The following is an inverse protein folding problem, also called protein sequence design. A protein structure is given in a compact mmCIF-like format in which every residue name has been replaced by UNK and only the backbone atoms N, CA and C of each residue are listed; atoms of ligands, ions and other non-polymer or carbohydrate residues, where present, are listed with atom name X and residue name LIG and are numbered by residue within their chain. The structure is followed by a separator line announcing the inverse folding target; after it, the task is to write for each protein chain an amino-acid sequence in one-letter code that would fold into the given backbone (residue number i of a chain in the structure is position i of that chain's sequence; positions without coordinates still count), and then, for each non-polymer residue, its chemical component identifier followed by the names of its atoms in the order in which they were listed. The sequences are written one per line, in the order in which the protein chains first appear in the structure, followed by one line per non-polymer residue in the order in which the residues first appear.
data_IF_042631542743
#
_entry.id   IF_042631542743
#
_cell.length_a   1.000
_cell.length_b   1.000
_cell.length_c   1.000
_cell.angle_alpha   90.00
_cell.angle_beta   90.00
_cell.angle_gamma   90.00
#
_symmetry.space_group_name_H-M   'P 1'
#
loop_
_entity.id
_entity.type
_entity.pdbx_description
1 polymer ?
#
# COMPACT_ATOMS: atom_id res chain seq x y z
N UNK A 1 -25.50 -1.63 21.28
CA UNK A 1 -23.99 -0.68 20.72
C UNK A 1 -23.40 -0.87 19.40
N UNK A 2 -23.33 0.14 18.81
CA UNK A 2 -22.49 0.07 17.50
C UNK A 2 -21.05 -0.50 17.53
N UNK A 3 -21.38 -1.80 16.41
CA UNK A 3 -20.04 -2.88 16.35
C UNK A 3 -19.13 -1.97 15.76
N UNK A 4 -19.13 -0.74 14.81
CA UNK A 4 -18.62 0.21 14.15
C UNK A 4 -18.56 1.64 15.01
N UNK A 5 -17.45 2.31 15.28
CA UNK A 5 -17.77 3.62 15.22
C UNK A 5 -17.86 4.53 13.91
N UNK A 6 -18.96 5.52 14.36
CA UNK A 6 -19.33 6.16 13.01
C UNK A 6 -17.86 7.08 12.61
N UNK A 7 -16.60 7.56 13.05
CA UNK A 7 -15.37 7.93 12.52
C UNK A 7 -14.92 7.03 12.23
N UNK A 8 -15.02 6.00 11.94
CA UNK A 8 -14.12 4.76 11.29
C UNK A 8 -14.73 4.68 9.96
N UNK A 9 -16.44 4.40 9.90
CA UNK A 9 -17.23 4.01 9.23
C UNK A 9 -18.30 4.17 9.15
N UNK A 10 -19.47 5.38 8.60
CA UNK A 10 -20.70 5.94 8.85
C UNK A 10 -21.62 5.17 7.85
N UNK A 11 -21.16 4.33 7.23
CA UNK A 11 -22.06 3.83 6.72
C UNK A 11 -22.73 2.43 6.80
N UNK A 12 -24.06 1.36 6.33
CA UNK A 12 -24.84 0.77 6.79
C UNK A 12 -24.10 -1.09 6.79
N UNK A 13 -23.06 -1.10 5.99
CA UNK A 13 -22.20 -2.17 5.80
C UNK A 13 -21.35 -2.21 6.69
N UNK A 14 -20.79 -2.54 7.56
CA UNK A 14 -19.08 -2.52 8.22
C UNK A 14 -17.96 -3.15 7.46
N UNK A 15 -17.33 -2.51 7.17
CA UNK A 15 -16.25 -2.82 5.73
C UNK A 15 -15.78 -4.52 6.42
N UNK A 16 -15.26 -4.64 7.45
CA UNK A 16 -14.12 -6.23 7.92
C UNK A 16 -15.25 -7.00 7.96
N UNK A 17 -16.59 -6.88 7.76
CA UNK A 17 -17.54 -8.09 8.13
C UNK A 17 -18.67 -8.31 6.33
N UNK A 18 -18.22 -7.11 5.64
CA UNK A 18 -19.00 -7.23 4.10
C UNK A 18 -17.49 -7.82 2.87
N UNK A 19 -18.11 -9.00 2.40
CA UNK A 19 -17.33 -9.67 1.82
C UNK A 19 -17.52 -8.94 0.74
N UNK A 20 -18.20 -8.14 -0.05
CA UNK A 20 -18.23 -7.46 -1.39
C UNK A 20 -16.90 -6.16 -1.13
N UNK A 21 -16.54 -5.53 -0.34
CA UNK A 21 -16.30 -4.56 0.87
C UNK A 21 -14.41 -5.45 0.49
N UNK A 22 -14.17 -5.33 -0.74
CA UNK A 22 -12.46 -5.67 -0.79
C UNK A 22 -11.34 -4.47 -0.55
N UNK A 23 -11.83 -3.24 -0.45
CA UNK A 23 -11.37 -1.92 -0.21
C UNK A 23 -11.97 -0.70 -0.21
N UNK A 24 -11.61 0.22 0.04
CA UNK A 24 -12.43 1.58 0.22
C UNK A 24 -10.81 2.17 -0.55
N UNK A 25 -11.26 3.26 -1.62
CA UNK A 25 -10.12 3.82 -2.25
C UNK A 25 -8.68 3.21 -2.28
N UNK A 26 -8.22 1.81 -2.44
CA UNK A 26 -7.18 1.33 -3.00
C UNK A 26 -6.86 1.51 -3.93
N UNK A 27 -5.50 1.80 -4.38
CA UNK A 27 -5.38 1.83 -5.28
C UNK A 27 -5.08 0.52 -6.60
N UNK A 28 -5.34 0.19 -7.40
CA UNK A 28 -5.40 -1.37 -8.21
C UNK A 28 -4.03 -2.15 -8.26
N UNK A 29 -4.07 -3.13 -8.20
CA UNK A 29 -3.11 -3.87 -8.38
C UNK A 29 -2.15 -3.54 -9.55
N UNK A 30 -1.22 -3.83 -9.15
CA UNK A 30 0.37 -3.28 -10.36
C UNK A 30 1.05 -3.83 -9.97
N UNK A 31 2.28 -3.95 -10.90
CA UNK A 31 3.82 -4.27 -10.74
C UNK A 31 4.01 -3.00 -9.83
N UNK A 32 5.46 -3.32 -9.20
CA UNK A 32 6.37 -2.78 -8.44
C UNK A 32 6.92 -1.51 -9.26
N UNK A 33 7.10 -0.43 -9.28
CA UNK A 33 7.85 -0.11 -9.88
C UNK A 33 8.87 1.36 -8.98
N UNK A 34 9.95 1.60 -9.81
CA UNK A 34 11.02 2.41 -8.50
C UNK A 34 10.91 3.54 -9.57
N UNK A 35 10.56 4.73 -9.24
CA UNK A 35 11.33 5.90 -10.15
C UNK A 35 12.70 6.14 -9.30
N UNK A 36 13.45 6.74 -10.72
CA UNK A 36 14.21 7.44 -10.68
C UNK A 36 14.69 8.67 -11.18
N UNK A 37 16.12 9.16 -10.42
CA UNK A 37 16.24 11.13 -10.88
C UNK A 37 16.56 10.97 -12.34
N UNK A 38 17.19 10.01 -12.88
CA UNK A 38 17.78 9.63 -14.20
C UNK A 38 18.02 8.34 -14.72
N UNK A 39 18.25 8.35 -15.76
CA UNK A 39 18.76 6.95 -15.77
C UNK A 39 19.94 5.86 -15.73
N UNK A 40 21.13 6.86 -15.64
CA UNK A 40 22.52 6.57 -14.79
C UNK A 40 22.12 6.28 -13.17
N UNK A 41 21.15 6.98 -12.65
CA UNK A 41 20.93 6.20 -11.39
C UNK A 41 19.53 5.14 -12.01
N UNK A 42 18.76 5.12 -12.33
CA UNK A 42 17.82 4.07 -12.26
C UNK A 42 18.80 2.60 -13.04
N UNK A 43 19.89 2.94 -13.63
CA UNK A 43 20.61 1.60 -13.65
C UNK A 43 21.91 0.98 -12.59
N UNK A 44 21.91 1.76 -12.22
CA UNK A 44 23.40 1.94 -10.63
C UNK A 44 22.58 1.31 -9.16
N UNK A 45 21.33 2.47 -8.75
CA UNK A 45 21.24 2.17 -7.78
C UNK A 45 19.89 1.15 -7.20
N UNK A 46 20.02 0.56 -5.95
CA UNK A 46 18.99 0.22 -5.44
C UNK A 46 17.90 0.24 -5.49
N UNK A 47 16.82 -0.17 -5.39
CA UNK A 47 15.46 0.02 -5.58
C UNK A 47 14.96 0.95 -4.46
N UNK A 48 15.25 0.95 -3.24
CA UNK A 48 14.65 1.81 -2.03
C UNK A 48 15.84 2.42 -1.87
N UNK A 49 17.08 3.18 -2.52
CA UNK A 49 18.26 4.14 -2.65
C UNK A 49 17.92 4.89 -2.99
N UNK A 50 16.11 5.00 -4.06
CA UNK A 50 16.00 6.26 -4.92
C UNK A 50 15.23 7.31 -4.08
N UNK A 51 15.63 8.81 -4.62
CA UNK A 51 15.14 9.92 -3.53
C UNK A 51 13.56 9.76 -3.14
N UNK A 52 13.00 8.87 -4.30
CA UNK A 52 11.58 8.89 -4.38
C UNK A 52 10.82 8.04 -3.65
N UNK A 53 11.54 7.29 -2.56
CA UNK A 53 11.40 6.44 -1.18
C UNK A 53 11.64 7.03 -0.08
N UNK A 54 10.73 6.88 0.46
CA UNK A 54 10.89 6.94 2.19
C UNK A 54 10.06 6.51 3.19
N UNK A 55 11.28 5.41 3.61
CA UNK A 55 10.62 4.08 5.12
C UNK A 55 10.41 5.01 6.11
N UNK A 56 9.06 4.05 6.36
CA UNK A 56 8.01 4.38 7.32
C UNK A 56 8.44 3.28 8.90
N UNK A 57 9.38 2.26 8.37
CA UNK A 57 9.94 1.64 9.29
C UNK A 57 10.73 1.89 10.74
N UNK A 58 10.40 1.12 11.55
CA UNK A 58 10.67 1.64 12.95
C UNK A 58 9.29 1.79 14.48
N UNK A 59 9.40 2.45 15.37
CA UNK A 59 9.06 2.87 16.12
C UNK A 59 7.81 3.69 15.92
N UNK A 60 6.50 3.28 16.14
CA UNK A 60 5.44 3.80 16.45
C UNK A 60 4.68 3.99 17.84
N UNK A 61 3.66 4.53 17.89
CA UNK A 61 2.81 4.93 19.14
C UNK A 61 1.92 4.04 19.05
N UNK A 62 1.64 3.37 20.35
CA UNK A 62 0.34 2.15 19.56
C UNK A 62 -0.18 1.57 21.26
N UNK A 63 -1.81 1.53 20.86
CA UNK A 63 -2.30 1.21 21.88
C UNK A 63 -3.74 -0.18 21.07
N UNK A 64 -3.53 -1.48 22.47
CA UNK A 64 -4.42 -2.26 21.81
C UNK A 64 -5.87 -2.23 22.58
N UNK A 65 -6.88 -1.76 21.76
CA UNK A 65 -8.34 -2.53 22.17
C UNK A 65 -8.73 -3.47 22.58
N UNK A 66 -9.81 -4.02 23.48
CA UNK A 66 -10.53 -5.02 23.34
C UNK A 66 -11.26 -5.30 21.93
N UNK A 67 -11.92 -4.09 21.47
CA UNK A 67 -12.63 -3.88 20.54
C UNK A 67 -12.59 -2.89 19.53
N UNK A 68 -13.56 -2.88 18.36
CA UNK A 68 -13.62 -1.54 17.71
C UNK A 68 -14.27 -0.57 18.37
N UNK A 69 -15.34 -0.34 18.88
CA UNK A 69 -16.58 0.31 19.61
C UNK A 69 -16.30 0.57 20.59
N UNK A 70 -14.69 0.40 21.32
CA UNK A 70 -13.73 0.92 22.23
C UNK A 70 -13.11 2.17 22.17
N UNK A 71 -13.13 2.36 20.95
CA UNK A 71 -11.97 3.41 20.13
C UNK A 71 -12.55 4.86 20.10
N UNK A 72 -11.65 5.70 20.80
CA UNK A 72 -12.03 7.23 21.16
C UNK A 72 -11.50 7.57 19.83
N UNK A 73 -12.63 8.51 19.51
CA UNK A 73 -12.86 9.29 18.14
C UNK A 73 -11.32 9.75 18.31
N UNK A 74 -10.72 10.80 19.17
CA UNK A 74 -9.41 11.59 19.27
C UNK A 74 -8.58 10.70 18.63
N UNK A 75 -8.17 9.91 19.12
CA UNK A 75 -7.23 8.34 18.48
C UNK A 75 -6.58 8.69 17.26
N UNK A 76 -8.11 9.05 16.11
CA UNK A 76 -7.33 9.26 14.73
C UNK A 76 -7.00 10.69 14.66
N UNK A 77 -6.90 11.54 15.58
CA UNK A 77 -6.67 13.37 15.44
C UNK A 77 -5.46 13.69 15.22
N UNK A 78 -4.56 14.42 15.12
CA UNK A 78 -3.32 14.76 14.81
C UNK A 78 -3.01 15.48 15.69
N UNK A 79 -3.72 16.17 16.67
CA UNK A 79 -3.28 16.51 18.02
C UNK A 79 -3.68 15.95 19.13
N UNK A 80 -4.01 14.45 19.04
CA UNK A 80 -4.48 13.75 19.94
C UNK A 80 -2.75 13.71 20.52
N UNK A 81 -3.39 13.38 22.21
CA UNK A 81 -1.48 13.19 22.77
C UNK A 81 -1.69 11.64 23.20
N UNK A 82 -0.94 11.24 22.56
CA UNK A 82 -0.17 9.47 22.45
C UNK A 82 1.10 9.25 23.86
N UNK A 83 1.28 10.22 24.52
CA UNK A 83 2.36 10.31 25.47
C UNK A 83 2.44 9.10 26.44
N UNK A 84 0.77 8.54 26.86
CA UNK A 84 1.37 7.05 27.40
C UNK A 84 0.62 5.92 26.90
N UNK A 85 0.84 5.73 25.33
CA UNK A 85 0.89 4.53 24.69
C UNK A 85 2.27 4.11 24.93
N UNK A 86 2.14 2.89 24.56
CA UNK A 86 3.00 1.72 24.05
C UNK A 86 3.49 2.47 23.04
N UNK A 87 5.05 1.66 23.08
CA UNK A 87 6.22 1.85 21.76
C UNK A 87 5.93 0.13 21.06
N UNK A 88 5.51 0.09 19.86
CA UNK A 88 5.50 -1.28 18.95
C UNK A 88 6.39 -0.89 17.69
N UNK A 89 7.36 -1.68 17.33
CA UNK A 89 7.88 -2.21 16.31
C UNK A 89 7.05 -2.57 14.93
N UNK A 90 7.73 -2.00 14.05
CA UNK A 90 7.04 -1.59 12.42
C UNK A 90 8.28 -1.95 11.70
N UNK A 91 7.97 -3.10 10.95
CA UNK A 91 7.26 -4.39 10.84
C UNK A 91 6.96 -5.56 12.10
N UNK A 92 6.21 -6.01 12.49
CA UNK A 92 5.82 -6.82 13.12
C UNK A 92 4.83 -7.44 13.48
N UNK A 93 4.33 -8.23 14.10
CA UNK A 93 3.18 -8.75 14.75
C UNK A 93 2.74 -8.17 16.00
N UNK A 94 2.12 -7.53 16.70
CA UNK A 94 1.85 -6.96 17.97
C UNK A 94 1.48 -8.25 19.37
N UNK A 95 1.25 -9.40 18.80
CA UNK A 95 1.74 -10.97 19.49
C UNK A 95 2.54 -11.32 19.66
N UNK A 96 3.65 -10.82 19.16
CA UNK A 96 4.84 -11.15 18.88
C UNK A 96 6.02 -9.90 20.01
N UNK A 97 4.94 -8.75 20.38
CA UNK A 97 5.32 -8.01 20.92
C UNK A 97 4.99 -7.04 22.64
N UNK A 98 4.42 -8.52 23.01
CA UNK A 98 3.73 -8.17 24.14
C UNK A 98 2.45 -8.16 24.36
N UNK A 99 1.36 -8.01 23.34
CA UNK A 99 0.28 -7.32 23.35
C UNK A 99 -0.41 -8.42 22.80
N UNK A 100 -1.84 -9.09 23.30
CA UNK A 100 -2.85 -10.33 22.62
C UNK A 100 -1.81 -11.33 22.86
N UNK A 101 -2.74 -12.62 22.19
CA UNK A 101 -1.86 -13.82 22.17
C UNK A 101 -2.07 -14.25 21.10
N UNK A 102 -1.05 -15.00 20.36
CA UNK A 102 -0.86 -15.76 19.15
C UNK A 102 -1.90 -17.07 19.35
N UNK A 103 -2.99 -16.88 17.99
CA UNK A 103 -3.33 -18.84 18.04
C UNK A 103 -2.82 -19.55 17.26
N UNK A 104 -2.66 -20.82 17.50
CA UNK A 104 -2.58 -22.07 16.60
C UNK A 104 -3.67 -23.22 16.68
N UNK A 105 -3.90 -22.76 14.96
CA UNK A 105 -5.27 -23.79 14.79
C UNK A 105 -4.47 -24.64 13.57
N UNK A 106 -5.03 -25.95 12.90
CA UNK A 106 -5.43 -26.60 11.86
C UNK A 106 -5.96 -26.23 10.75
N UNK A 107 -7.43 -26.54 10.77
CA UNK A 107 -8.72 -26.36 10.47
C UNK A 107 -9.08 -25.73 10.98
N UNK A 108 -9.48 -25.74 11.90
CA UNK A 108 -10.80 -24.92 12.99
C UNK A 108 -10.38 -22.81 13.13
N UNK A 109 -11.06 -22.66 12.78
CA UNK A 109 -11.54 -20.88 13.29
C UNK A 109 -11.27 -20.53 14.58
N UNK A 110 -10.09 -19.71 15.00
CA UNK A 110 -9.85 -19.68 16.34
C UNK A 110 -11.05 -18.48 17.07
N UNK A 111 -12.04 -18.52 16.42
CA UNK A 111 -13.64 -17.99 16.77
C UNK A 111 -14.40 -19.00 16.34
N UNK A 112 -15.89 -19.02 17.09
CA UNK A 112 -17.27 -19.66 16.43
C UNK A 112 -17.44 -19.51 15.41
N UNK A 113 -17.92 -18.15 15.31
CA UNK A 113 -18.53 -17.13 14.19
C UNK A 113 -18.91 -17.91 13.14
N UNK A 114 -20.18 -17.74 12.06
CA UNK A 114 -19.97 -18.25 10.56
C UNK A 114 -20.10 -17.27 9.52
N UNK A 115 -19.55 -17.42 8.84
CA UNK A 115 -18.92 -16.41 7.75
C UNK A 115 -20.20 -15.13 7.57
N UNK A 116 -20.35 -14.12 6.98
CA UNK A 116 -19.03 -13.44 7.10
C UNK A 116 -18.99 -12.77 8.35
N UNK A 117 -19.68 -13.12 9.67
CA UNK A 117 -19.50 -12.48 11.06
C UNK A 117 -18.14 -12.87 11.48
N UNK A 118 -18.00 -11.54 12.19
CA UNK A 118 -16.30 -12.41 13.18
C UNK A 118 -17.28 -12.15 14.83
N UNK A 119 -16.29 -11.88 16.02
CA UNK A 119 -16.45 -11.68 17.47
C UNK A 119 -16.75 -9.97 17.39
N UNK A 120 -17.57 -9.64 18.42
CA UNK A 120 -17.85 -7.88 18.96
C UNK A 120 -16.12 -8.02 19.56
N UNK A 121 -15.91 -8.71 20.29
CA UNK A 121 -14.89 -8.67 21.00
C UNK A 121 -13.53 -9.26 19.94
N UNK A 122 -13.23 -8.06 19.36
CA UNK A 122 -12.05 -8.16 18.35
C UNK A 122 -11.04 -7.57 18.62
N UNK A 123 -9.82 -7.84 18.82
CA UNK A 123 -8.49 -7.21 19.11
C UNK A 123 -8.26 -5.79 18.59
N UNK A 124 -8.68 -4.90 18.61
CA UNK A 124 -8.36 -3.59 17.58
C UNK A 124 -6.85 -2.72 17.91
N UNK A 125 -5.63 -3.38 17.12
CA UNK A 125 -4.54 -1.73 17.53
C UNK A 125 -4.55 -1.19 16.59
N UNK A 126 -4.37 0.64 17.46
CA UNK A 126 -4.41 1.63 17.24
C UNK A 126 -2.80 1.90 16.87
N UNK A 127 -2.14 2.16 15.37
CA UNK A 127 -0.74 2.76 15.25
C UNK A 127 -0.87 3.90 15.18
N UNK A 128 0.04 5.04 15.59
CA UNK A 128 0.61 6.45 15.02
C UNK A 128 1.90 6.56 14.75
N UNK A 129 2.15 7.67 13.63
CA UNK A 129 3.45 7.83 13.36
C UNK A 129 3.27 9.16 12.77
N UNK A 130 4.69 10.10 12.98
CA UNK A 130 4.88 11.31 12.20
C UNK A 130 5.90 11.11 11.03
N UNK A 131 5.83 11.76 9.98
CA UNK A 131 7.09 11.80 9.21
C UNK A 131 7.25 13.29 9.03
N UNK A 132 8.26 13.85 8.08
CA UNK A 132 8.41 14.93 7.86
C UNK A 132 8.20 14.65 6.27
N UNK A 133 7.40 15.35 5.95
CA UNK A 133 7.67 15.26 3.63
C UNK A 133 9.08 16.24 3.39
N UNK A 134 9.97 15.36 2.24
CA UNK A 134 11.09 16.46 1.92
C UNK A 134 10.94 17.28 1.00
N UNK A 135 10.86 18.46 1.20
CA UNK A 135 11.30 19.71 0.19
C UNK A 135 10.66 19.26 -1.27
N UNK A 136 11.54 18.49 -1.59
CA UNK A 136 11.84 18.07 -3.00
C UNK A 136 10.58 17.15 -3.49
N UNK A 137 9.75 16.34 -2.45
CA UNK A 137 8.41 16.21 -2.91
C UNK A 137 7.13 17.06 -2.89
N UNK A 138 7.43 18.39 -2.95
CA UNK A 138 6.23 19.41 -3.32
C UNK A 138 5.81 19.25 -4.58
N UNK A 139 4.52 19.17 -5.04
CA UNK A 139 4.03 19.30 -5.97
C UNK A 139 4.31 17.98 -6.71
N UNK A 140 4.49 16.95 -6.16
CA UNK A 140 4.59 15.24 -6.60
C UNK A 140 3.58 14.54 -5.60
N UNK A 141 3.33 13.78 -6.67
CA UNK A 141 2.19 12.29 -5.98
C UNK A 141 3.28 11.69 -4.78
N UNK A 142 2.14 11.40 -3.92
CA UNK A 142 2.85 10.89 -2.59
C UNK A 142 1.53 9.54 -2.40
N UNK A 143 2.45 7.90 -2.42
CA UNK A 143 1.55 7.11 -2.49
C UNK A 143 2.14 6.24 -0.70
N UNK A 144 1.42 5.77 -0.23
CA UNK A 144 1.59 5.04 1.01
C UNK A 144 0.98 3.09 0.47
N UNK A 145 2.71 2.61 0.66
CA UNK A 145 2.50 1.43 0.81
C UNK A 145 2.37 0.65 1.33
N UNK A 146 1.74 -0.63 2.16
CA UNK A 146 1.84 -1.68 3.26
C UNK A 146 1.82 -2.62 2.65
N UNK A 147 3.50 -3.36 2.77
CA UNK A 147 3.79 -5.01 2.36
C UNK A 147 2.82 -6.00 2.82
N UNK A 148 1.95 -5.40 4.03
CA UNK A 148 1.09 -6.40 4.61
C UNK A 148 0.42 -6.43 6.00
N UNK A 149 -0.83 -6.43 5.95
CA UNK A 149 -1.56 -5.86 7.54
C UNK A 149 -2.39 -7.16 7.75
N UNK A 150 -2.44 -7.70 9.12
CA UNK A 150 -3.30 -8.44 9.15
C UNK A 150 -4.44 -7.98 10.15
N UNK A 151 -5.62 -8.52 9.93
CA UNK A 151 -6.32 -9.08 9.13
C UNK A 151 -6.84 -7.83 8.22
N UNK A 152 -7.35 -6.45 9.10
CA UNK A 152 -7.78 -5.54 8.36
C UNK A 152 -7.94 -4.26 8.58
N UNK A 153 -7.66 -3.01 8.13
CA UNK A 153 -7.75 -2.02 8.54
C UNK A 153 -8.10 -0.84 8.19
N UNK A 154 -8.49 0.22 8.54
CA UNK A 154 -8.50 2.06 8.23
C UNK A 154 -7.08 2.79 8.26
N UNK A 155 -6.83 3.73 7.42
CA UNK A 155 -6.00 4.29 7.54
C UNK A 155 -6.58 5.58 7.45
N UNK A 156 -5.59 6.35 8.07
CA UNK A 156 -5.99 8.37 8.44
C UNK A 156 -4.25 8.77 7.95
N UNK A 157 -5.34 10.12 7.70
CA UNK A 157 -3.94 10.72 7.33
C UNK A 157 -3.86 12.35 7.68
N UNK A 158 -3.63 13.24 8.75
CA UNK A 158 -3.56 14.49 9.38
C UNK A 158 -5.28 14.18 9.29
N UNK A 159 -5.85 13.30 10.19
CA UNK A 159 -7.48 12.98 10.60
C UNK A 159 -8.34 12.70 10.06
N UNK A 160 -7.91 12.63 8.44
CA UNK A 160 -9.01 12.34 7.51
C UNK A 160 -8.46 11.09 6.56
N UNK A 161 -9.96 10.35 6.94
CA UNK A 161 -9.91 9.21 6.04
C UNK A 161 -9.13 8.92 5.17
N UNK A 162 -8.30 7.94 4.72
CA UNK A 162 -8.01 8.18 3.58
C UNK A 162 -8.79 6.65 2.68
N UNK A 163 -8.70 5.56 3.69
CA UNK A 163 -9.46 4.47 3.00
C UNK A 163 -9.16 3.45 3.85
N UNK A 164 -9.70 2.19 3.43
CA UNK A 164 -9.84 0.60 3.92
C UNK A 164 -8.94 -0.29 3.13
N UNK A 165 -8.63 -1.44 4.47
CA UNK A 165 -7.88 -2.54 3.13
C UNK A 165 -8.20 -4.13 4.03
N UNK A 166 -8.35 -4.96 3.03
CA UNK A 166 -8.51 -6.30 3.26
C UNK A 166 -6.92 -6.74 2.03
N UNK A 167 -6.93 -8.33 2.84
CA UNK A 167 -5.64 -9.13 2.18
C UNK A 167 -4.56 -8.83 2.97
N UNK A 168 -4.00 -10.21 4.10
CA UNK A 168 -3.07 -10.02 4.84
C UNK A 168 -1.84 -10.52 3.84
N UNK A 169 -1.76 -10.76 2.71
CA UNK A 169 -0.55 -11.16 1.71
C UNK A 169 -0.09 -10.60 0.31
N UNK A 170 -1.03 -10.04 0.27
CA UNK A 170 -0.20 -8.62 -0.92
C UNK A 170 -0.31 -7.11 -0.34
N UNK A 171 0.09 -6.40 -0.63
CA UNK A 171 0.46 -5.33 -0.91
C UNK A 171 -1.11 -3.99 -0.80
N UNK A 172 -1.34 -3.42 0.18
CA UNK A 172 -2.27 -2.46 -0.06
C UNK A 172 -1.84 -0.86 -0.46
N UNK A 173 -2.23 -0.33 -1.55
CA UNK A 173 -1.32 1.16 -1.88
C UNK A 173 -2.74 2.40 -1.77
N UNK A 174 -2.29 3.45 -0.85
CA UNK A 174 -3.60 4.62 -1.07
C UNK A 174 -2.62 5.53 -1.57
N UNK A 175 -3.20 6.80 -2.19
CA UNK A 175 -2.50 8.25 -2.70
C UNK A 175 -3.58 8.86 -1.40
N UNK A 176 -1.76 9.30 -0.76
CA UNK A 176 -2.04 10.46 0.53
C UNK A 176 -1.66 12.22 -0.27
N UNK A 177 -1.46 12.11 -1.70
CA UNK A 177 -1.44 13.82 -2.12
C UNK A 177 -2.44 14.15 -1.81
N UNK A 178 -4.24 14.08 -1.61
CA UNK A 178 -4.96 15.33 -1.25
C UNK A 178 -4.77 15.75 0.16
N UNK A 179 -4.45 14.48 1.22
CA UNK A 179 -4.14 15.15 2.68
C UNK A 179 -2.61 15.15 3.29
N UNK A 180 -1.43 15.40 2.59
CA UNK A 180 -0.45 15.89 2.65
C UNK A 180 -0.35 16.96 2.92
N UNK A 181 0.77 17.77 4.01
CA UNK A 181 0.71 19.19 4.00
C UNK A 181 2.68 19.02 3.84
N UNK A 182 3.10 20.16 3.34
CA UNK A 182 4.41 20.43 4.00
C UNK A 182 4.89 20.29 5.46
N UNK A 183 5.71 19.78 5.33
CA UNK A 183 7.15 19.26 6.64
C UNK A 183 6.10 18.49 7.43
N UNK A 184 5.46 18.28 8.71
CA UNK A 184 5.37 17.15 9.16
C UNK A 184 3.85 16.65 9.01
N UNK A 185 3.32 15.73 8.96
CA UNK A 185 2.28 15.00 8.73
C UNK A 185 2.22 13.53 9.66
N UNK A 186 0.78 13.26 10.23
CA UNK A 186 0.45 12.68 10.86
C UNK A 186 -0.42 11.46 10.44
N UNK A 187 0.34 10.21 10.44
CA UNK A 187 -0.77 8.46 10.19
C UNK A 187 -1.45 7.98 11.50
N UNK A 188 -2.99 7.46 11.31
CA UNK A 188 -2.65 7.13 12.25
C UNK A 188 -3.36 5.60 11.52
N UNK A 189 -3.29 4.65 11.53
CA UNK A 189 -3.63 3.10 11.18
C UNK A 189 -4.44 2.11 12.16
N UNK A 190 -5.22 1.81 11.77
CA UNK A 190 -6.76 0.89 12.80
C UNK A 190 -6.53 -0.65 12.24
N UNK A 191 -6.01 -0.85 12.94
CA UNK A 191 -6.21 -2.90 12.31
C UNK A 191 -6.98 -3.37 13.52
N UNK A 192 -7.64 -4.08 12.44
CA UNK A 192 -8.62 -5.42 13.17
C UNK A 192 -7.91 -6.48 13.03
N UNK A 193 -8.11 -7.25 14.03
CA UNK A 193 -7.83 -8.40 13.83
C UNK A 193 -8.33 -9.79 13.51
N UNK A 194 -9.79 -9.83 13.56
CA UNK A 194 -10.62 -10.58 12.58
C UNK A 194 -11.59 -9.59 11.55
N UNK A 195 -11.77 -10.19 10.61
CA UNK A 195 -12.32 -9.61 9.32
C UNK A 195 -13.30 -11.04 8.50
N UNK A 196 -14.28 -10.78 7.62
CA UNK A 196 -14.60 -11.31 6.41
C UNK A 196 -13.28 -12.71 5.82
N UNK A 197 -12.82 -11.52 5.65
CA UNK A 197 -11.14 -11.92 5.02
C UNK A 197 -10.54 -13.57 5.68
N UNK A 198 -10.76 -13.35 6.98
CA UNK A 198 -10.53 -14.59 7.98
C UNK A 198 -10.93 -15.54 7.42
N UNK A 199 -11.96 -15.75 7.21
CA UNK A 199 -12.42 -16.90 6.60
C UNK A 199 -12.06 -17.52 5.67
N UNK A 200 -11.25 -16.83 4.41
CA UNK A 200 -10.00 -17.03 3.65
C UNK A 200 -8.64 -17.25 4.14
N UNK A 201 -8.40 -16.83 4.71
CA UNK A 201 -6.83 -16.92 5.54
C UNK A 201 -6.82 -18.40 6.90
N UNK A 202 -7.59 -19.28 6.52
CA UNK A 202 -7.34 -20.65 7.38
C UNK A 202 -6.16 -21.59 6.68
N UNK A 203 -5.24 -20.80 6.99
CA UNK A 203 -3.94 -22.09 6.60
C UNK A 203 -3.81 -22.99 8.18
N UNK A 204 -3.12 -23.80 7.82
CA UNK A 204 -2.20 -24.38 9.38
C UNK A 204 -1.11 -23.76 9.79
N UNK A 205 -1.21 -22.58 10.22
CA UNK A 205 -0.28 -21.58 11.07
C UNK A 205 -1.00 -20.64 12.35
N UNK A 206 -0.05 -19.83 12.88
CA UNK A 206 -0.39 -19.10 13.89
C UNK A 206 -0.93 -18.03 13.58
N UNK A 207 -2.32 -17.77 14.13
CA UNK A 207 -3.06 -16.29 13.29
C UNK A 207 -1.98 -15.02 14.90
N UNK A 208 -2.13 -14.53 13.63
CA UNK A 208 -0.98 -13.26 13.95
C UNK A 208 -1.81 -11.82 14.10
N UNK A 209 -1.68 -10.86 14.42
CA UNK A 209 -2.53 -9.52 14.09
C UNK A 209 -0.96 -8.15 13.60
N UNK A 210 -1.10 -7.34 12.65
CA UNK A 210 -0.31 -6.09 12.63
C UNK A 210 0.12 -5.83 11.75
N UNK A 211 1.08 -4.78 11.42
CA UNK A 211 1.36 -4.50 10.33
C UNK A 211 2.69 -5.17 10.56
N UNK A 212 2.81 -6.35 9.61
CA UNK A 212 3.82 -7.27 9.46
C UNK A 212 4.72 -7.44 8.77
N UNK A 213 4.82 -6.27 7.80
CA UNK A 213 5.79 -5.99 6.38
C UNK A 213 6.21 -4.14 6.10
N UNK A 214 6.74 -4.17 5.69
CA UNK A 214 7.06 -3.02 5.66
C UNK A 214 6.48 -1.70 5.16
N UNK A 215 6.34 -0.67 5.96
CA UNK A 215 5.52 -0.04 5.78
C UNK A 215 6.57 1.61 5.22
N UNK A 216 6.30 2.17 3.85
CA UNK A 216 7.15 3.60 2.96
C UNK A 216 5.68 4.17 2.13
N UNK A 217 6.49 4.85 1.72
CA UNK A 217 6.16 6.02 1.11
C UNK A 217 6.79 6.05 -0.41
N UNK A 218 6.30 6.44 -1.28
CA UNK A 218 7.08 6.42 -3.05
C UNK A 218 6.11 7.85 -3.37
N UNK A 219 7.28 8.61 -4.04
CA UNK A 219 6.90 9.84 -4.95
C UNK A 219 6.57 9.24 -6.20
N UNK A 220 5.68 9.88 -6.80
CA UNK A 220 6.11 10.00 -8.47
C UNK A 220 5.45 11.65 -8.89
N UNK A 221 6.28 11.46 -9.83
CA UNK A 221 5.74 13.34 -10.91
C UNK A 221 4.54 12.71 -10.71
N UNK A 222 3.61 14.04 -11.39
CA UNK A 222 1.94 14.03 -12.01
C UNK A 222 1.59 13.56 -12.90
N UNK A 223 2.90 13.06 -13.73
CA UNK A 223 2.33 12.35 -15.12
C UNK A 223 3.16 11.19 -14.79
N UNK A 224 2.64 9.77 -14.48
CA UNK A 224 3.46 8.45 -14.56
C UNK A 224 3.09 7.50 -14.81
N UNK A 225 4.37 6.57 -14.97
CA UNK A 225 4.16 5.38 -15.38
C UNK A 225 3.46 4.17 -14.33
N UNK A 226 2.19 3.89 -14.18
CA UNK A 226 0.98 3.40 -13.18
C UNK A 226 1.32 2.23 -13.46
N UNK A 227 1.59 1.26 -14.45
CA UNK A 227 1.83 -0.11 -14.30
C UNK A 227 3.08 -0.67 -16.10
N UNK A 228 3.41 -1.53 -16.29
CA UNK A 228 4.18 -2.12 -16.99
C UNK A 228 3.94 -3.64 -16.94
N UNK A 229 4.12 -4.29 -18.28
CA UNK A 229 3.80 -5.97 -18.78
C UNK A 229 5.08 -5.78 -20.02
N UNK A 230 5.79 -6.53 -19.06
CA UNK A 230 7.13 -6.52 -20.00
C UNK A 230 6.90 -8.32 -20.96
N UNK A 231 6.93 -9.23 -22.32
CA UNK A 231 6.63 -10.01 -22.55
C UNK A 231 7.67 -10.08 -23.75
N UNK A 232 8.85 -11.28 -22.96
CA UNK A 232 9.76 -11.74 -24.07
C UNK A 232 8.95 -13.14 -24.57
N UNK A 233 9.80 -13.48 -25.56
CA UNK A 233 9.27 -14.73 -26.58
C UNK A 233 10.80 -14.90 -26.91
N UNK A 234 10.60 -15.94 -27.36
CA UNK A 234 11.79 -16.93 -28.15
C UNK A 234 11.08 -17.71 -29.71
N UNK A 235 11.50 -17.37 -30.77
CA UNK A 235 11.27 -18.01 -31.96
C UNK A 235 11.46 -19.76 -31.83
N UNK A 236 10.61 -20.43 -32.43
CA UNK A 236 11.30 -21.42 -32.42
C UNK A 236 12.88 -22.51 -32.53
N UNK A 237 13.45 -21.90 -33.21
CA UNK A 237 14.55 -21.93 -33.19
C UNK A 237 15.51 -21.80 -32.17
N UNK A 238 15.29 -21.03 -31.16
CA UNK A 238 15.75 -20.54 -29.60
C UNK A 238 17.37 -19.68 -30.27
N UNK A 239 16.90 -18.97 -31.53
CA UNK A 239 18.18 -18.25 -31.70
C UNK A 239 17.83 -16.89 -31.80
N UNK A 240 16.65 -16.70 -31.83
CA UNK A 240 15.89 -14.98 -31.62
C UNK A 240 15.44 -14.90 -30.44
N UNK A 241 14.88 -13.62 -30.28
CA UNK A 241 13.70 -13.31 -29.47
C UNK A 241 13.12 -12.11 -29.90
N UNK A 242 11.38 -12.30 -29.30
CA UNK A 242 10.94 -10.85 -29.14
C UNK A 242 10.80 -9.81 -28.19
N UNK A 243 10.29 -8.69 -27.94
CA UNK A 243 10.65 -8.30 -26.57
C UNK A 243 8.88 -6.82 -26.79
N UNK A 244 8.28 -7.35 -26.29
CA UNK A 244 6.43 -6.50 -26.35
C UNK A 244 6.30 -5.96 -24.67
N UNK A 245 6.14 -5.11 -24.94
CA UNK A 245 6.40 -3.97 -23.60
C UNK A 245 5.36 -2.84 -23.32
N UNK A 246 3.93 -3.27 -22.73
CA UNK A 246 2.88 -2.69 -21.93
C UNK A 246 3.15 -1.78 -21.33
N UNK A 247 2.84 -0.52 -21.58
CA UNK A 247 2.74 0.47 -20.47
C UNK A 247 1.52 1.36 -20.25
N UNK A 248 1.57 1.20 -18.98
CA UNK A 248 0.31 2.58 -18.29
C UNK A 248 0.67 3.27 -18.23
N UNK A 249 0.28 4.51 -18.69
CA UNK A 249 1.04 5.81 -17.99
C UNK A 249 -0.43 6.82 -17.61
N UNK A 250 -0.64 7.16 -16.20
CA UNK A 250 -1.96 8.19 -15.72
C UNK A 250 -1.07 9.26 -15.33
N UNK A 251 -2.12 10.39 -14.50
CA UNK A 251 -1.83 11.56 -14.49
C UNK A 251 -3.05 12.06 -13.43
N UNK A 252 -2.49 12.59 -12.29
CA UNK A 252 -3.12 12.79 -10.93
C UNK A 252 -3.72 14.44 -10.75
N UNK A 253 -3.35 14.73 -12.02
CA UNK A 253 -3.70 16.01 -12.31
C UNK A 253 -3.83 16.20 -13.61
N UNK A 254 -4.29 17.67 -13.95
CA UNK A 254 -4.56 17.97 -15.52
C UNK A 254 -3.13 17.69 -16.08
N UNK A 255 -3.90 16.58 -17.66
CA UNK A 255 -3.42 16.23 -18.60
C UNK A 255 -3.03 17.01 -19.27
N UNK A 256 -1.82 17.69 -20.13
CA UNK A 256 -1.61 17.95 -21.12
C UNK A 256 -1.21 17.10 -22.32
N UNK A 257 -1.11 17.73 -23.82
CA UNK A 257 -0.95 16.64 -24.68
C UNK A 257 0.42 16.44 -24.93
N UNK A 258 1.35 15.61 -25.80
CA UNK A 258 2.61 15.75 -26.42
C UNK A 258 3.61 15.45 -25.46
N UNK A 259 3.26 14.53 -23.99
CA UNK A 259 3.82 13.26 -23.40
C UNK A 259 4.04 12.23 -24.39
N UNK A 260 5.23 11.15 -24.28
CA UNK A 260 5.77 10.29 -24.72
C UNK A 260 6.13 9.40 -23.59
N UNK A 261 6.23 8.00 -24.31
CA UNK A 261 7.11 7.14 -23.20
C UNK A 261 7.95 6.48 -24.11
N UNK A 262 8.84 5.61 -23.82
CA UNK A 262 9.96 5.29 -24.89
C UNK A 262 10.90 4.38 -24.01
N UNK A 263 11.17 3.07 -24.44
CA UNK A 263 11.88 1.69 -24.04
C UNK A 263 13.83 1.93 -24.14
N UNK A 264 14.65 1.52 -23.27
CA UNK A 264 15.60 1.36 -24.00
C UNK A 264 15.64 0.24 -23.14
N UNK A 265 16.46 -1.14 -23.54
CA UNK A 265 16.90 -2.42 -23.34
C UNK A 265 18.18 -2.48 -23.06
N UNK A 266 18.68 -3.15 -22.09
CA UNK A 266 20.26 -2.95 -21.68
C UNK A 266 20.82 -4.36 -21.50
N UNK A 267 21.65 -4.68 -22.12
CA UNK A 267 22.37 -6.20 -22.59
C UNK A 267 23.24 -6.52 -20.77
N UNK A 268 23.27 -7.68 -20.55
CA UNK A 268 24.16 -7.67 -19.21
C UNK A 268 25.52 -7.76 -19.78
N UNK A 269 26.05 -7.19 -20.52
CA UNK A 269 27.15 -6.11 -20.79
C UNK A 269 27.39 -4.60 -20.38
N UNK A 270 26.13 -4.27 -20.55
CA UNK A 270 25.49 -2.87 -20.24
C UNK A 270 25.12 -1.87 -21.85
N UNK A 271 25.57 -2.79 -22.87
CA UNK A 271 25.30 -1.84 -23.88
C UNK A 271 23.67 -1.70 -24.27
N UNK A 272 23.27 -0.66 -25.45
CA UNK A 272 21.91 -0.64 -25.31
C UNK A 272 21.74 -1.71 -27.05
N UNK A 273 20.61 -2.34 -26.88
CA UNK A 273 20.23 -3.14 -27.79
C UNK A 273 19.17 -2.14 -28.81
N UNK A 274 18.67 -1.03 -28.59
CA UNK A 274 17.99 -0.40 -29.59
C UNK A 274 19.25 1.05 -29.77
N UNK A 275 19.62 0.95 -30.93
CA UNK A 275 20.29 2.09 -31.11
C UNK A 275 19.97 4.02 -31.09
N UNK A 276 18.10 4.05 -30.48
CA UNK A 276 17.76 4.66 -30.50
C UNK A 276 16.79 4.33 -28.97
N UNK A 277 16.17 5.35 -28.30
CA UNK A 277 14.61 4.79 -27.59
C UNK A 277 13.76 4.86 -28.74
N UNK A 278 12.73 3.94 -28.77
CA UNK A 278 11.62 4.14 -29.71
C UNK A 278 10.77 4.60 -28.62
N UNK A 279 9.62 5.69 -29.29
CA UNK A 279 9.38 6.93 -28.05
C UNK A 279 7.38 6.34 -29.42
N UNK A 280 6.64 6.53 -28.36
CA UNK A 280 5.23 6.65 -28.44
C UNK A 280 4.16 7.63 -27.98
N UNK A 281 3.64 8.66 -28.76
CA UNK A 281 2.46 9.33 -28.26
C UNK A 281 2.02 9.35 -26.98
N UNK A 282 1.62 9.99 -26.04
CA UNK A 282 0.57 8.92 -25.15
C UNK A 282 -0.77 9.65 -24.85
N UNK A 283 -1.51 8.97 -25.90
CA UNK A 283 -2.88 9.86 -26.42
C UNK A 283 -3.27 10.44 -25.03
N UNK A 284 -4.30 11.36 -25.26
CA UNK A 284 -4.90 12.22 -23.74
C UNK A 284 -6.03 11.70 -23.78
N UNK A 285 -5.90 10.39 -22.86
CA UNK A 285 -7.04 9.55 -22.15
C UNK A 285 -6.92 9.59 -20.75
N UNK A 286 -7.63 9.78 -19.69
CA UNK A 286 -7.46 9.15 -18.01
C UNK A 286 -6.64 8.09 -17.61
N UNK A 287 -6.52 7.20 -18.51
CA UNK A 287 -5.94 5.70 -18.87
C UNK A 287 -5.34 5.72 -20.09
N UNK A 288 -4.03 5.22 -19.95
CA UNK A 288 -3.67 5.19 -21.73
C UNK A 288 -2.79 3.55 -21.58
N UNK A 289 -3.36 2.48 -22.57
CA UNK A 289 -2.26 1.17 -22.93
C UNK A 289 -1.78 1.53 -23.93
N UNK A 290 -0.10 1.04 -24.14
CA UNK A 290 0.70 1.45 -25.30
C UNK A 290 1.77 0.13 -25.35
N UNK A 291 1.68 -0.49 -26.62
CA UNK A 291 2.37 -1.65 -26.73
C UNK A 291 4.25 -0.96 -27.69
N UNK A 292 4.87 -0.79 -26.78
CA UNK A 292 6.02 -0.68 -26.81
C UNK A 292 7.01 -1.83 -27.43
N UNK A 293 7.72 -2.39 -28.71
CA UNK A 293 8.54 -3.36 -29.21
C UNK A 293 7.95 -4.00 -30.37
N UNK A 294 9.01 -4.94 -31.35
CA UNK A 294 8.96 -5.97 -32.35
C UNK A 294 9.69 -6.66 -31.99
#
# INVERSE_FOLDING_TARGET
MTTCPNFLYSGPDIPWMNPECVGINTLPPRTHLYGYPSETKALNAEPLDSPWHLGLDGNWSFRLYQKPADLEQGSIQPDWKDSGWDCIKVPGNWTMQGHDFPHYTNVQMPFPHQPPKVPEENPTGVYRTRFALPDYWKERRTVIHFGGVESAFFLFCNGNQVGFGKDSRTPVEFDLTPWIVAGENQLTVVVIRWSDGSFLEDQDHWWMAGLHRSVYLRSTAMTYLEDMFPRGELNQGLDAGSLEVEARVSFAGTTEAGWKVGIQLIDPDGNRVFSSMPLEEIPLAEQTRINLGH
#
